data_IF_033804258451
#
_entry.id   IF_033804258451
#
_cell.length_a   1.000
_cell.length_b   1.000
_cell.length_c   1.000
_cell.angle_alpha   90.00
_cell.angle_beta   90.00
_cell.angle_gamma   90.00
#
_symmetry.space_group_name_H-M   'P 1'
#
loop_
_entity.id
_entity.type
_entity.pdbx_description
1 polymer ?
#
# COMPACT_ATOMS: atom_id res chain seq x y z
N UNK A 1 13.82 2.02 5.26
CA UNK A 1 12.74 1.56 5.98
C UNK A 1 12.06 1.52 4.41
N UNK A 2 10.98 0.13 4.51
CA UNK A 2 9.72 -0.03 3.75
C UNK A 2 8.78 0.92 3.57
N UNK A 3 8.21 1.52 5.04
CA UNK A 3 7.46 2.80 4.87
C UNK A 3 8.04 3.86 4.46
N UNK A 4 8.91 4.48 3.65
CA UNK A 4 9.19 5.59 2.66
C UNK A 4 8.76 5.22 1.45
N UNK A 5 9.04 3.83 0.56
CA UNK A 5 8.22 3.16 -0.35
C UNK A 5 7.01 3.57 -0.40
N UNK A 6 6.01 3.17 0.69
CA UNK A 6 4.79 3.21 1.15
C UNK A 6 4.27 5.03 0.83
N UNK A 7 5.01 5.80 1.62
CA UNK A 7 4.75 7.32 1.43
C UNK A 7 4.61 7.71 -0.10
N UNK A 8 5.81 7.01 -0.67
CA UNK A 8 6.03 7.87 -1.90
C UNK A 8 5.10 7.34 -3.01
N UNK A 9 4.84 6.15 -3.02
CA UNK A 9 3.71 5.48 -3.87
C UNK A 9 2.25 6.12 -3.47
N UNK A 10 1.85 6.51 -2.17
CA UNK A 10 0.85 7.28 -1.45
C UNK A 10 0.85 8.58 -2.43
N UNK A 11 1.98 9.15 -2.35
CA UNK A 11 2.59 10.12 -3.07
C UNK A 11 2.11 10.57 -4.81
N UNK A 12 2.42 10.08 -5.14
CA UNK A 12 2.24 9.12 -6.94
C UNK A 12 0.74 9.27 -7.20
N UNK A 13 -0.05 8.63 -6.38
CA UNK A 13 -1.76 8.12 -6.49
C UNK A 13 -2.57 9.54 -5.86
N UNK A 14 -1.45 10.14 -5.14
CA UNK A 14 -2.31 11.68 -4.71
C UNK A 14 -2.27 12.41 -5.60
N UNK A 15 -1.27 13.10 -6.17
CA UNK A 15 -0.52 13.79 -6.55
C UNK A 15 -0.13 14.29 -7.98
N UNK A 16 0.11 12.94 -8.50
CA UNK A 16 0.56 12.55 -9.84
C UNK A 16 0.25 11.82 -10.39
N UNK A 17 -1.11 11.85 -10.28
CA UNK A 17 -2.31 10.63 -10.88
C UNK A 17 -2.78 10.64 -12.43
N UNK A 18 -2.07 11.85 -13.23
CA UNK A 18 -2.64 11.97 -14.17
C UNK A 18 -0.92 10.66 -14.87
N UNK A 19 -1.44 9.92 -16.07
CA UNK A 19 -0.18 8.89 -16.81
C UNK A 19 0.46 7.90 -16.14
N UNK A 20 -1.09 7.95 -15.00
CA UNK A 20 -0.10 6.35 -13.65
C UNK A 20 -1.06 5.06 -14.59
N UNK A 21 -0.27 4.13 -14.87
CA UNK A 21 -0.38 2.78 -15.31
C UNK A 21 -1.60 1.94 -14.29
N UNK A 22 -2.47 2.29 -14.29
CA UNK A 22 -3.86 1.59 -13.37
C UNK A 22 -3.65 0.42 -13.25
N UNK A 23 -2.97 -1.05 -14.16
CA UNK A 23 -2.81 -2.19 -14.34
C UNK A 23 -1.75 -2.42 -13.29
N UNK A 24 -0.38 -1.24 -13.10
CA UNK A 24 0.32 -1.54 -12.32
C UNK A 24 -0.06 -1.38 -10.57
N UNK A 25 -0.98 0.09 -10.87
CA UNK A 25 -1.14 0.39 -9.36
C UNK A 25 -2.34 -0.51 -8.63
N UNK A 26 -3.16 -1.29 -9.66
CA UNK A 26 -3.93 -2.36 -9.20
C UNK A 26 -3.23 -3.37 -8.52
N UNK A 27 -2.16 -3.97 -9.18
CA UNK A 27 -0.93 -4.94 -8.87
C UNK A 27 -0.34 -4.73 -7.50
N UNK A 28 0.08 -3.51 -7.07
CA UNK A 28 0.80 -3.39 -6.00
C UNK A 28 0.31 -3.18 -4.53
N UNK A 29 -1.92 -2.30 -5.22
CA UNK A 29 -2.56 -2.49 -4.27
C UNK A 29 -2.81 -4.16 -3.71
N UNK A 30 -3.57 -5.48 -4.41
CA UNK A 30 -3.81 -6.73 -4.31
C UNK A 30 -2.31 -7.74 -4.21
N UNK A 31 -1.31 -7.17 -3.85
CA UNK A 31 -0.09 -8.21 -4.08
C UNK A 31 0.52 -7.56 -2.87
N UNK A 32 1.49 -6.61 -2.47
CA UNK A 32 2.40 -5.62 -2.12
C UNK A 32 1.88 -5.42 -0.73
N UNK A 33 0.85 -4.45 -0.90
CA UNK A 33 -0.25 -3.63 0.24
C UNK A 33 -0.92 -4.66 0.87
N UNK A 34 -1.98 -5.62 0.27
CA UNK A 34 -2.45 -6.65 1.12
C UNK A 34 -1.50 -7.50 2.23
N UNK A 35 -0.64 -8.13 2.12
CA UNK A 35 -0.39 -8.13 3.12
C UNK A 35 -0.02 -7.51 4.80
N UNK A 36 0.16 -6.26 4.80
CA UNK A 36 -0.22 -5.01 5.24
C UNK A 36 -1.08 -5.31 6.39
N UNK A 37 -2.44 -5.10 5.72
CA UNK A 37 -3.49 -5.07 6.14
C UNK A 37 -3.56 -6.47 7.01
N UNK A 38 -3.19 -7.73 7.23
CA UNK A 38 -3.31 -8.86 7.58
C UNK A 38 -2.14 -8.61 8.75
N UNK A 39 -0.99 -7.95 8.84
CA UNK A 39 0.17 -7.88 9.83
C UNK A 39 -0.86 -6.56 10.91
N UNK A 40 -1.37 -5.70 10.57
CA UNK A 40 -2.42 -4.66 11.52
C UNK A 40 -3.34 -5.66 11.79
N UNK A 41 -4.09 -6.27 11.12
CA UNK A 41 -5.06 -6.95 12.04
C UNK A 41 -4.56 -8.10 12.91
N UNK A 42 -3.58 -9.08 13.01
CA UNK A 42 -2.91 -9.83 13.77
C UNK A 42 -2.22 -8.76 14.65
N UNK A 43 -1.55 -7.90 14.77
CA UNK A 43 -0.97 -6.79 15.78
C UNK A 43 -2.47 -6.42 16.91
N UNK A 44 -3.61 -5.99 16.33
CA UNK A 44 -5.19 -5.60 16.69
C UNK A 44 -5.50 -7.07 17.80
N UNK A 45 -5.58 -7.89 16.80
CA UNK A 45 -6.34 -8.70 17.42
C UNK A 45 -5.25 -10.12 18.48
N UNK A 46 -4.05 -9.47 18.83
CA UNK A 46 -3.24 -9.60 19.99
C UNK A 46 -3.20 -8.71 21.03
N UNK A 47 -3.91 -7.65 21.04
CA UNK A 47 -3.99 -7.29 22.26
C UNK A 47 -5.23 -7.29 22.81
N UNK A 48 -6.25 -7.77 22.69
CA UNK A 48 -7.09 -8.38 22.97
C UNK A 48 -7.10 -9.83 23.65
#
# INVERSE_FOLDING_TARGET
>A
MPWQKVKDFRNIVAHNYFGIDADEIWEIITTKIKPLKYDIKGLLDKEL
#
